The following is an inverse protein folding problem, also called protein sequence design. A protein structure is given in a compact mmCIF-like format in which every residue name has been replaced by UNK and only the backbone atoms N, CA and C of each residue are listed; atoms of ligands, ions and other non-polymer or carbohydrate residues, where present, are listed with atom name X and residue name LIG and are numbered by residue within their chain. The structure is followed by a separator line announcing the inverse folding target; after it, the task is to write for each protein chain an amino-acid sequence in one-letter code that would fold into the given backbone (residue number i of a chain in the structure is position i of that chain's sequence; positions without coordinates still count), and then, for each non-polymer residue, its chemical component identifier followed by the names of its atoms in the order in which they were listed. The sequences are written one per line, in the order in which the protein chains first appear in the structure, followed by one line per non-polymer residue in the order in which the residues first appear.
data_IF_150156034493
#
_entry.id   IF_150156034493
#
_cell.length_a   1.000
_cell.length_b   1.000
_cell.length_c   1.000
_cell.angle_alpha   90.00
_cell.angle_beta   90.00
_cell.angle_gamma   90.00
#
_symmetry.space_group_name_H-M   'P 1'
#
loop_
_entity.id
_entity.type
_entity.pdbx_description
1 polymer ?
#
# COMPACT_ATOMS: atom_id res chain seq x y z
N UNK A 1 23.84 -40.80 -18.83
CA UNK A 1 23.29 -40.50 -17.91
C UNK A 1 21.69 -40.75 -17.66
N UNK A 2 21.60 -42.18 -16.92
CA UNK A 2 19.98 -42.53 -16.87
C UNK A 2 19.61 -41.61 -15.66
N UNK A 3 17.92 -41.07 -16.20
CA UNK A 3 17.13 -40.04 -15.25
C UNK A 3 16.43 -41.25 -14.38
N UNK A 4 15.96 -42.34 -14.85
CA UNK A 4 15.45 -43.65 -13.75
C UNK A 4 15.94 -43.17 -12.28
N UNK A 5 15.28 -43.22 -11.36
CA UNK A 5 14.94 -43.19 -9.43
C UNK A 5 15.52 -41.88 -9.62
N UNK A 6 15.19 -40.55 -10.54
CA UNK A 6 15.43 -39.23 -9.70
C UNK A 6 13.82 -38.72 -9.86
N UNK A 7 13.82 -38.25 -8.04
CA UNK A 7 12.59 -37.62 -7.34
C UNK A 7 12.42 -36.19 -7.68
N UNK A 8 11.35 -35.92 -8.96
CA UNK A 8 11.07 -34.57 -8.99
C UNK A 8 9.73 -33.71 -7.93
N UNK A 9 10.23 -33.04 -7.01
CA UNK A 9 9.46 -32.00 -6.42
C UNK A 9 9.09 -31.23 -6.94
N UNK A 10 7.49 -30.66 -6.42
CA UNK A 10 6.71 -29.39 -6.60
C UNK A 10 6.21 -28.62 -5.88
N UNK A 11 6.55 -27.39 -5.38
CA UNK A 11 5.79 -26.50 -4.37
C UNK A 11 4.88 -25.64 -5.14
N UNK A 12 3.64 -25.89 -4.23
CA UNK A 12 2.88 -24.80 -4.40
C UNK A 12 3.12 -24.00 -3.22
N UNK A 13 2.91 -22.67 -3.78
CA UNK A 13 3.03 -21.20 -2.61
C UNK A 13 2.02 -19.98 -3.13
N UNK A 14 1.10 -20.24 -2.00
CA UNK A 14 0.03 -18.62 -1.87
C UNK A 14 0.45 -18.01 -1.27
N UNK A 15 0.73 -16.43 -2.33
CA UNK A 15 0.59 -15.17 -1.10
C UNK A 15 -0.86 -14.61 -0.99
N UNK A 16 -0.76 -14.53 0.49
CA UNK A 16 -2.48 -13.76 0.45
C UNK A 16 -2.19 -11.97 0.14
N UNK A 17 -0.72 -11.53 -0.09
CA UNK A 17 -0.61 -9.97 -0.97
C UNK A 17 -1.51 -10.02 -2.23
N UNK A 18 -1.54 -11.18 -2.91
CA UNK A 18 -2.21 -10.97 -3.90
C UNK A 18 -3.75 -11.21 -3.88
N UNK A 19 -4.24 -12.10 -3.07
CA UNK A 19 -5.62 -12.09 -2.20
C UNK A 19 -6.19 -10.61 -1.67
N UNK A 20 -5.62 -9.94 -0.83
CA UNK A 20 -6.10 -9.01 -0.99
C UNK A 20 -6.19 -7.88 -1.20
N UNK A 21 -5.25 -7.86 -2.63
CA UNK A 21 -5.13 -6.90 -3.72
C UNK A 21 -6.17 -7.50 -4.26
N UNK A 22 -6.57 -8.24 -5.10
CA UNK A 22 -8.08 -8.92 -6.01
C UNK A 22 -9.51 -8.59 -5.21
N UNK A 23 -9.22 -8.53 -3.64
CA UNK A 23 -10.59 -7.80 -2.77
C UNK A 23 -10.47 -6.31 -2.67
N UNK A 24 -9.32 -5.50 -2.60
CA UNK A 24 -9.13 -4.24 -3.32
C UNK A 24 -9.50 -3.99 -3.97
N UNK A 25 -9.39 -4.40 -5.25
CA UNK A 25 -9.30 -4.16 -7.11
C UNK A 25 -11.11 -4.40 -7.41
N UNK A 26 -11.88 -5.64 -6.56
CA UNK A 26 -12.98 -5.78 -6.83
C UNK A 26 -13.56 -4.37 -5.69
N UNK A 27 -13.82 -4.24 -4.76
CA UNK A 27 -14.15 -3.51 -4.09
C UNK A 27 -13.80 -1.75 -4.45
N UNK A 28 -12.87 -1.84 -5.39
CA UNK A 28 -12.82 -0.49 -6.44
C UNK A 28 -13.59 -0.49 -7.27
N UNK A 29 -13.81 -1.68 -8.43
CA UNK A 29 -15.02 -1.67 -9.21
C UNK A 29 -16.44 -1.68 -8.97
N UNK A 30 -16.85 -1.72 -7.65
CA UNK A 30 -18.28 -1.99 -7.12
C UNK A 30 -18.34 -0.68 -6.71
N UNK A 31 -17.31 0.41 -6.70
CA UNK A 31 -17.84 1.81 -5.54
C UNK A 31 -18.35 2.43 -6.40
N UNK A 32 -18.61 2.83 -7.46
CA UNK A 32 -20.09 3.48 -7.90
C UNK A 32 -21.21 3.28 -7.90
N UNK A 33 -21.20 1.89 -7.60
CA UNK A 33 -22.94 1.07 -6.65
C UNK A 33 -23.10 1.19 -5.65
N UNK A 34 -21.97 1.46 -4.46
CA UNK A 34 -21.44 0.83 -3.59
C UNK A 34 -20.50 2.08 -2.63
N UNK A 35 -20.53 2.89 -2.95
CA UNK A 35 -19.70 4.13 -2.41
C UNK A 35 -18.35 3.94 -0.92
N UNK A 36 -19.34 2.70 -0.01
CA UNK A 36 -18.35 2.39 0.76
C UNK A 36 -17.42 1.33 0.45
N UNK A 37 -17.53 0.83 -0.54
CA UNK A 37 -16.26 0.20 -0.99
C UNK A 37 -14.73 0.54 -1.46
N UNK A 38 -15.15 2.31 -1.62
CA UNK A 38 -13.95 2.80 -1.57
C UNK A 38 -13.47 2.76 -0.24
N UNK A 39 -13.62 2.52 1.10
CA UNK A 39 -13.07 2.35 2.37
C UNK A 39 -12.55 0.69 2.05
N UNK A 40 -13.45 -0.48 1.66
CA UNK A 40 -12.49 -1.67 1.43
C UNK A 40 -11.70 -1.47 0.69
N UNK A 41 -11.46 -0.71 -0.18
CA UNK A 41 -10.44 -0.50 -0.94
C UNK A 41 -9.02 0.19 -0.48
N UNK A 42 -9.26 1.31 0.25
CA UNK A 42 -8.14 1.62 0.97
C UNK A 42 -7.50 0.29 1.67
N UNK A 43 -8.26 -0.38 2.84
CA UNK A 43 -7.67 -0.96 3.98
C UNK A 43 -7.27 -1.71 3.18
N UNK A 44 -7.68 -2.87 2.39
CA UNK A 44 -7.12 -3.81 1.24
C UNK A 44 -6.06 -3.79 1.00
N UNK A 45 -6.03 -2.17 0.09
CA UNK A 45 -4.72 -2.11 -0.94
C UNK A 45 -3.42 -2.18 0.69
N UNK A 46 -3.55 -1.23 1.46
CA UNK A 46 -2.54 -0.82 2.71
C UNK A 46 -1.90 -2.69 3.41
N UNK A 47 -3.67 -3.45 3.53
CA UNK A 47 -2.88 -4.69 3.89
C UNK A 47 -1.87 -5.80 2.99
N UNK A 48 -2.65 -5.67 1.48
CA UNK A 48 -1.58 -5.95 0.56
C UNK A 48 -0.77 -5.53 1.00
N UNK A 49 0.07 -4.02 0.79
CA UNK A 49 1.82 -3.83 0.88
C UNK A 49 2.03 -4.12 2.03
N UNK A 50 1.13 -4.60 3.48
CA UNK A 50 1.84 -5.30 4.63
C UNK A 50 2.04 -6.58 4.55
N UNK A 51 1.20 -6.93 3.99
CA UNK A 51 1.79 -8.60 3.70
C UNK A 51 2.54 -8.67 2.63
N UNK A 52 2.79 -7.81 1.61
CA UNK A 52 4.09 -8.12 0.96
C UNK A 52 5.45 -8.43 0.63
N UNK A 53 5.62 -7.11 1.95
CA UNK A 53 7.09 -6.92 2.33
C UNK A 53 6.76 -8.11 3.65
N UNK A 54 6.27 -8.41 4.35
CA UNK A 54 6.08 -9.35 5.16
C UNK A 54 6.36 -10.92 4.59
N UNK A 55 5.94 -10.98 3.02
CA UNK A 55 6.06 -12.30 3.03
C UNK A 55 7.03 -12.41 1.84
N UNK A 56 7.82 -11.39 0.90
CA UNK A 56 9.03 -11.62 1.26
C UNK A 56 10.06 -11.86 1.30
N UNK A 57 10.29 -11.93 2.95
CA UNK A 57 11.22 -12.02 3.36
C UNK A 57 10.70 -13.68 3.64
N UNK A 58 9.92 -14.16 3.55
CA UNK A 58 9.60 -15.65 3.18
C UNK A 58 10.30 -16.49 1.93
N UNK A 59 9.81 -15.48 1.36
CA UNK A 59 9.79 -15.50 -0.54
C UNK A 59 11.53 -16.03 -1.10
N UNK A 60 12.60 -15.51 -0.27
CA UNK A 60 13.48 -15.60 -0.14
C UNK A 60 14.42 -17.34 0.13
N UNK A 61 13.60 -17.95 0.88
CA UNK A 61 13.95 -19.13 0.92
C UNK A 61 13.68 -20.08 -0.21
N UNK A 62 12.30 -19.57 -0.63
CA UNK A 62 11.38 -20.43 -1.47
C UNK A 62 12.07 -20.27 -2.55
N UNK A 63 12.98 -19.16 -3.21
CA UNK A 63 12.72 -19.11 -4.72
C UNK A 63 14.45 -19.24 -5.05
N UNK A 64 15.14 -19.23 -3.71
CA UNK A 64 16.95 -19.67 -4.02
C UNK A 64 17.54 -20.98 -3.68
N UNK A 65 16.77 -21.73 -3.04
CA UNK A 65 16.95 -23.25 -2.72
C UNK A 65 18.58 -23.23 -2.38
N UNK A 66 18.64 -22.02 -1.49
CA UNK A 66 19.93 -22.53 -1.04
C UNK A 66 21.59 -21.95 -1.64
N UNK A 67 21.09 -21.43 -2.57
CA UNK A 67 22.01 -21.21 -3.55
C UNK A 67 21.99 -19.38 -3.67
N UNK A 68 22.96 -18.74 -3.11
CA UNK A 68 22.32 -17.40 -3.55
C UNK A 68 23.61 -16.57 -3.35
N UNK A 69 24.47 -15.29 -4.27
CA UNK A 69 25.12 -14.68 -4.51
C UNK A 69 25.17 -14.18 -3.32
N UNK A 70 26.62 -13.61 -2.49
CA UNK A 70 27.06 -12.79 -1.52
C UNK A 70 25.92 -11.83 -1.14
N UNK A 71 25.59 -11.06 -2.38
CA UNK A 71 24.62 -9.96 -2.01
C UNK A 71 23.25 -10.21 -1.84
N UNK A 72 22.68 -11.44 -2.41
CA UNK A 72 21.45 -11.82 -1.85
C UNK A 72 21.95 -12.53 -0.47
N UNK A 73 22.48 -12.89 -0.02
CA UNK A 73 22.93 -13.43 0.58
C UNK A 73 22.63 -12.19 2.33
N UNK A 74 23.53 -11.45 2.01
CA UNK A 74 23.58 -10.00 2.69
C UNK A 74 22.45 -9.36 2.62
N UNK A 75 21.21 -9.28 1.73
CA UNK A 75 20.14 -9.17 1.43
C UNK A 75 18.83 -9.57 2.46
N UNK A 76 19.30 -10.92 2.32
CA UNK A 76 18.59 -11.89 3.22
C UNK A 76 18.34 -11.53 4.40
N UNK A 77 19.86 -12.28 4.97
CA UNK A 77 20.32 -11.18 6.32
C UNK A 77 19.76 -10.26 7.00
N UNK A 78 19.85 -9.04 6.43
CA UNK A 78 19.25 -7.93 6.75
C UNK A 78 17.46 -8.11 6.93
N UNK A 79 17.44 -8.35 5.64
CA UNK A 79 15.52 -8.49 5.68
C UNK A 79 15.15 -9.58 7.09
N UNK A 80 15.42 -10.47 7.21
CA UNK A 80 15.43 -11.08 8.55
C UNK A 80 15.47 -9.78 9.85
N UNK A 81 16.44 -9.69 9.69
CA UNK A 81 16.51 -8.36 10.86
C UNK A 81 15.37 -7.98 11.53
N UNK A 82 14.96 -6.98 9.84
CA UNK A 82 13.98 -5.99 9.94
C UNK A 82 12.17 -6.84 10.13
N UNK A 83 12.52 -7.93 9.87
CA UNK A 83 11.36 -8.84 10.49
C UNK A 83 10.96 -9.09 11.90
N UNK A 84 12.16 -9.22 12.49
CA UNK A 84 12.61 -9.70 13.94
C UNK A 84 12.68 -8.17 14.54
N UNK A 85 12.96 -7.09 14.55
CA UNK A 85 12.39 -5.32 14.33
C UNK A 85 10.83 -5.43 14.37
N UNK A 86 9.83 -5.39 15.74
CA UNK A 86 8.53 -4.77 15.08
C UNK A 86 8.44 -3.38 14.96
N UNK A 87 8.88 -2.93 13.49
CA UNK A 87 8.56 -1.80 12.81
C UNK A 87 7.80 -1.74 12.01
N UNK A 88 6.78 -0.81 11.86
CA UNK A 88 6.03 -0.60 11.16
C UNK A 88 6.08 -0.46 9.69
N UNK A 89 5.22 -1.07 9.02
CA UNK A 89 5.51 -1.31 7.51
C UNK A 89 6.07 -0.03 6.62
N UNK A 90 5.49 0.95 6.75
CA UNK A 90 6.54 2.11 6.35
C UNK A 90 7.83 1.87 6.39
N UNK A 91 8.54 1.63 7.36
CA UNK A 91 9.37 1.54 8.10
C UNK A 91 10.40 0.20 7.72
N UNK A 92 9.75 -0.64 7.22
CA UNK A 92 10.35 -1.64 6.87
C UNK A 92 10.68 -1.44 4.83
N UNK A 93 9.22 -0.91 4.53
CA UNK A 93 9.52 -0.03 3.11
C UNK A 93 10.91 0.79 2.61
N UNK A 94 11.29 1.48 3.74
CA UNK A 94 12.55 2.55 4.17
C UNK A 94 13.63 1.79 4.29
N UNK A 95 13.76 0.78 5.04
CA UNK A 95 14.77 0.10 5.42
C UNK A 95 15.31 -0.93 4.19
N UNK A 96 14.15 -1.47 3.13
CA UNK A 96 14.32 -2.01 1.93
C UNK A 96 15.30 -1.23 1.22
N UNK A 97 14.47 -0.18 0.84
CA UNK A 97 15.06 0.29 -0.17
C UNK A 97 16.41 0.88 -0.27
N UNK A 98 16.76 1.65 0.98
CA UNK A 98 18.22 1.67 1.61
C UNK A 98 18.91 0.73 1.84
N UNK A 99 18.65 -0.11 2.07
CA UNK A 99 19.26 -1.58 1.79
C UNK A 99 19.65 -1.93 0.43
N UNK A 100 18.75 -1.85 -0.48
CA UNK A 100 18.62 -2.30 -1.85
C UNK A 100 19.10 -1.40 -3.04
N UNK A 101 19.38 -0.23 -2.80
CA UNK A 101 19.85 0.82 -3.96
C UNK A 101 21.06 1.92 -3.41
N UNK A 102 21.16 1.89 -1.61
CA UNK A 102 21.53 2.30 -0.89
C UNK A 102 21.47 4.02 -0.84
N UNK A 103 20.07 4.08 -1.42
CA UNK A 103 19.46 5.58 -1.11
C UNK A 103 18.28 5.65 -0.17
N UNK A 104 18.12 6.70 0.35
CA UNK A 104 16.67 7.18 1.04
C UNK A 104 15.64 7.66 0.08
N UNK A 105 13.87 6.79 0.16
CA UNK A 105 13.16 7.60 -0.04
C UNK A 105 12.95 9.54 -0.41
N UNK A 106 12.68 10.13 -1.28
CA UNK A 106 12.59 11.16 -1.04
C UNK A 106 10.97 10.99 -0.67
N UNK A 107 10.73 12.43 0.72
CA UNK A 107 9.59 11.98 0.85
C UNK A 107 8.19 12.78 0.04
N UNK A 108 8.40 13.63 -0.76
CA UNK A 108 7.83 14.64 -1.64
C UNK A 108 7.66 13.96 -2.84
N UNK A 109 8.21 13.09 -3.29
CA UNK A 109 8.21 12.31 -4.71
C UNK A 109 6.93 10.95 -4.30
N UNK A 110 6.40 10.86 -5.80
CA UNK A 110 5.97 9.31 -5.78
C UNK A 110 6.89 8.16 -6.16
N UNK A 111 6.55 7.03 -5.74
CA UNK A 111 5.20 6.54 -4.91
C UNK A 111 5.01 6.80 -3.66
N UNK A 112 6.29 7.36 -3.06
CA UNK A 112 6.76 7.65 -1.41
C UNK A 112 5.41 7.79 -0.88
N UNK A 113 5.07 9.25 -0.97
CA UNK A 113 4.37 10.38 -1.01
C UNK A 113 2.92 10.04 -0.92
N UNK A 114 2.60 9.08 -1.91
CA UNK A 114 1.41 8.88 -1.73
C UNK A 114 0.96 7.63 -0.79
N UNK A 115 1.88 6.71 -0.60
CA UNK A 115 1.87 6.05 0.00
C UNK A 115 2.04 6.31 1.65
N UNK A 116 2.35 7.13 2.25
CA UNK A 116 2.39 7.37 3.22
C UNK A 116 1.10 8.31 3.52
N UNK A 117 0.19 8.86 2.37
CA UNK A 117 -1.08 9.51 2.42
C UNK A 117 -2.05 8.59 2.50
N UNK A 118 -1.80 7.20 1.65
CA UNK A 118 -2.26 5.81 1.85
C UNK A 118 -3.02 5.65 3.27
N UNK A 119 -1.33 4.93 3.85
CA UNK A 119 -1.57 5.09 5.66
C UNK A 119 -1.83 6.07 6.51
N UNK A 120 -1.72 7.28 6.45
CA UNK A 120 -2.49 8.14 7.08
C UNK A 120 -4.22 8.14 7.08
N UNK A 121 -4.45 7.72 5.92
CA UNK A 121 -5.73 7.71 5.48
C UNK A 121 -6.26 6.56 6.33
N UNK A 122 -5.68 5.24 6.00
CA UNK A 122 -6.35 4.10 6.62
C UNK A 122 -6.55 4.69 8.13
N UNK A 123 -5.15 4.74 8.57
CA UNK A 123 -5.01 5.23 10.12
C UNK A 123 -6.21 5.54 10.77
N UNK A 124 -6.28 7.11 10.13
CA UNK A 124 -7.79 8.06 10.23
C UNK A 124 -8.86 7.59 9.92
N UNK A 125 -9.45 6.88 9.42
CA UNK A 125 -10.57 5.63 9.32
C UNK A 125 -10.26 4.69 11.18
N UNK A 126 -10.04 4.36 11.20
CA UNK A 126 -9.75 3.54 12.44
C UNK A 126 -9.22 3.86 13.52
N UNK A 127 -8.89 5.33 13.72
CA UNK A 127 -7.90 5.64 15.13
C UNK A 127 -8.70 7.14 15.52
N UNK A 128 -9.50 7.48 14.81
CA UNK A 128 -10.28 8.67 14.84
C UNK A 128 -11.46 9.40 16.06
N UNK A 129 -11.68 10.10 16.61
CA UNK A 129 -12.94 9.91 17.24
C UNK A 129 -14.02 9.90 15.86
N UNK A 130 -15.53 9.88 16.40
CA UNK A 130 -16.23 10.26 15.55
C UNK A 130 -16.27 11.63 15.06
N UNK A 131 -16.48 11.82 13.32
CA UNK A 131 -16.91 13.22 12.91
C UNK A 131 -17.89 14.22 13.46
N UNK A 132 -17.30 15.66 14.00
CA UNK A 132 -18.81 16.07 14.28
C UNK A 132 -18.34 17.50 13.90
N UNK A 133 -19.10 18.06 13.12
CA UNK A 133 -19.26 19.21 12.15
C UNK A 133 -20.04 20.23 13.14
N UNK A 134 -19.77 21.40 13.07
CA UNK A 134 -20.22 22.56 14.19
C UNK A 134 -20.47 23.99 13.11
N UNK A 135 -21.90 24.21 12.80
CA UNK A 135 -22.34 24.98 12.03
C UNK A 135 -22.79 26.28 12.55
N UNK A 136 -22.11 27.40 12.66
CA UNK A 136 -22.79 28.84 13.16
C UNK A 136 -23.37 29.37 12.20
N UNK A 137 -24.34 30.19 12.88
CA UNK A 137 -25.14 31.43 11.72
C UNK A 137 -25.16 32.85 12.55
N UNK A 138 -24.41 33.73 11.98
CA UNK A 138 -24.44 35.00 12.60
C UNK A 138 -25.28 36.00 11.91
N UNK A 139 -25.98 35.77 13.24
CA UNK A 139 -27.59 36.70 13.00
C UNK A 139 -27.38 38.36 12.47
N UNK A 140 -28.10 38.46 11.50
CA UNK A 140 -27.56 39.87 11.23
C UNK A 140 -26.48 40.02 10.07
N UNK A 141 -25.72 38.78 9.83
CA UNK A 141 -24.88 39.48 8.16
C UNK A 141 -25.56 37.77 7.60
N UNK A 142 -26.27 36.71 7.90
CA UNK A 142 -26.55 35.78 6.94
C UNK A 142 -25.61 34.73 6.56
N UNK A 143 -24.74 34.84 7.10
CA UNK A 143 -23.14 34.31 7.08
C UNK A 143 -23.30 33.14 7.73
N UNK A 144 -23.21 31.66 7.42
CA UNK A 144 -23.19 30.39 7.93
C UNK A 144 -21.38 30.27 7.47
N UNK A 145 -21.06 29.35 8.67
CA UNK A 145 -19.62 28.96 8.83
C UNK A 145 -19.51 27.92 9.58
N UNK A 146 -18.75 26.37 8.71
CA UNK A 146 -18.72 25.53 9.37
C UNK A 146 -17.22 25.11 9.91
N UNK A 147 -17.30 24.28 11.13
CA UNK A 147 -16.30 24.09 11.39
C UNK A 147 -15.96 22.30 11.98
N UNK A 148 -15.00 21.66 11.78
CA UNK A 148 -15.02 20.51 12.64
C UNK A 148 -14.62 21.04 14.40
N UNK A 149 -15.29 20.03 15.04
CA UNK A 149 -14.85 20.02 16.24
C UNK A 149 -13.37 19.34 17.07
N UNK A 150 -13.34 18.21 15.79
CA UNK A 150 -12.09 17.62 15.97
C UNK A 150 -11.22 17.52 14.80
N UNK A 151 -9.90 16.66 14.93
CA UNK A 151 -8.90 17.17 13.53
C UNK A 151 -9.59 16.44 12.51
N UNK A 152 -9.61 16.48 11.57
CA UNK A 152 -9.54 15.92 10.18
C UNK A 152 -8.56 15.90 9.09
N UNK A 153 -8.34 14.94 8.81
CA UNK A 153 -6.87 14.23 7.82
C UNK A 153 -6.47 15.26 6.57
N UNK A 154 -6.92 16.70 6.97
CA UNK A 154 -6.70 17.80 6.54
C UNK A 154 -6.09 17.92 4.93
N UNK A 155 -4.47 17.81 5.45
CA UNK A 155 -3.50 17.51 4.75
C UNK A 155 -3.55 16.61 3.80
N UNK A 156 -4.24 15.14 4.04
CA UNK A 156 -4.36 14.13 2.80
C UNK A 156 -5.45 14.43 1.97
N UNK A 157 -6.88 15.10 2.87
CA UNK A 157 -8.08 15.49 1.72
C UNK A 157 -7.07 16.63 0.70
N UNK A 158 -6.61 17.28 1.48
CA UNK A 158 -6.45 18.65 0.45
C UNK A 158 -5.11 18.36 -0.65
N UNK A 159 -4.35 17.64 -0.76
CA UNK A 159 -3.45 16.56 -1.51
C UNK A 159 -4.05 15.97 -2.57
N UNK A 160 -5.29 15.22 -2.33
CA UNK A 160 -6.15 14.57 -3.34
C UNK A 160 -6.70 15.38 -3.91
N UNK A 161 -7.59 16.46 -3.14
CA UNK A 161 -8.55 17.50 -4.25
C UNK A 161 -7.08 18.28 -4.91
N UNK A 162 -6.13 18.49 -5.01
CA UNK A 162 -5.03 19.47 -5.67
C UNK A 162 -5.08 18.35 -7.26
N UNK A 163 -4.15 17.03 -6.66
CA UNK A 163 -4.39 15.60 -7.72
C UNK A 163 -5.68 15.29 -8.45
N UNK A 164 -7.31 15.82 -7.91
CA UNK A 164 -7.99 15.70 -8.43
C UNK A 164 -8.72 14.06 -8.25
N UNK A 165 -8.16 13.57 -7.56
CA UNK A 165 -8.27 12.47 -6.92
C UNK A 165 -10.30 12.26 -6.27
N UNK A 166 -10.31 13.71 -5.75
CA UNK A 166 -11.43 13.72 -5.05
C UNK A 166 -12.10 14.94 -5.38
N UNK A 167 -13.21 15.35 -5.11
CA UNK A 167 -13.65 16.93 -5.48
C UNK A 167 -13.25 17.71 -4.56
N UNK A 168 -13.98 18.99 -4.84
CA UNK A 168 -13.52 20.23 -4.19
C UNK A 168 -14.22 20.14 -2.58
N UNK A 169 -13.14 20.48 -1.15
CA UNK A 169 -13.87 20.54 -0.09
C UNK A 169 -14.76 21.34 0.49
N UNK A 170 -15.62 21.75 0.62
CA UNK A 170 -16.33 22.65 0.83
C UNK A 170 -16.66 22.38 2.54
N UNK A 171 -16.42 21.66 3.43
CA UNK A 171 -16.09 21.56 4.67
C UNK A 171 -17.14 21.44 5.98
N UNK A 172 -18.56 21.43 5.55
CA UNK A 172 -19.54 20.53 5.27
C UNK A 172 -20.55 19.31 5.47
N UNK A 173 -19.59 18.56 4.75
CA UNK A 173 -19.57 17.24 4.28
C UNK A 173 -18.85 16.54 5.33
N UNK A 174 -19.02 15.06 5.42
CA UNK A 174 -18.32 14.33 6.36
C UNK A 174 -17.10 13.95 5.19
N UNK A 175 -15.94 13.96 5.90
CA UNK A 175 -14.64 13.51 5.21
C UNK A 175 -14.39 12.41 4.76
N UNK A 176 -15.16 11.41 4.89
CA UNK A 176 -15.43 9.60 4.29
C UNK A 176 -16.26 10.17 3.25
N UNK A 177 -17.55 10.74 3.18
CA UNK A 177 -18.25 11.11 1.70
C UNK A 177 -17.20 11.16 0.71
N UNK A 178 -16.09 12.49 1.00
CA UNK A 178 -15.22 13.02 0.32
C UNK A 178 -14.43 12.30 -0.25
N UNK A 179 -14.03 11.12 0.52
CA UNK A 179 -12.94 9.56 -0.45
C UNK A 179 -14.15 8.23 -0.54
N UNK A 180 -15.04 8.43 -0.67
CA UNK A 180 -15.84 6.93 -1.21
C UNK A 180 -16.33 7.65 -2.15
N UNK A 181 -15.18 7.82 -3.30
CA UNK A 181 -15.25 7.53 -4.67
C UNK A 181 -14.86 6.60 -5.98
N UNK A 182 -15.27 6.22 -6.55
CA UNK A 182 -14.55 5.39 -7.60
C UNK A 182 -13.15 5.80 -7.81
N UNK A 183 -13.15 7.06 -8.16
CA UNK A 183 -11.60 7.55 -8.33
C UNK A 183 -10.52 7.22 -7.14
N UNK A 184 -10.86 7.32 -5.98
CA UNK A 184 -10.24 7.39 -4.69
C UNK A 184 -9.90 6.06 -4.39
N UNK A 185 -11.00 4.96 -5.13
CA UNK A 185 -11.11 3.45 -4.52
C UNK A 185 -9.37 3.41 -5.37
N UNK A 186 -9.69 4.01 -6.89
CA UNK A 186 -8.44 3.02 -7.66
C UNK A 186 -7.37 3.81 -7.91
N UNK A 187 -7.33 4.82 -7.19
CA UNK A 187 -6.07 5.64 -6.68
C UNK A 187 -5.18 4.83 -5.52
N UNK A 188 -5.90 4.29 -4.52
CA UNK A 188 -5.58 3.48 -3.50
C UNK A 188 -5.07 1.94 -3.99
N UNK A 189 -5.90 1.61 -5.26
CA UNK A 189 -4.86 -0.01 -5.77
C UNK A 189 -3.72 1.11 -6.69
N UNK A 190 -3.91 1.91 -7.13
CA UNK A 190 -2.61 2.59 -8.27
C UNK A 190 -1.37 2.48 -7.34
N UNK A 191 -1.29 3.04 -6.09
CA UNK A 191 -0.46 3.07 -5.15
C UNK A 191 0.71 1.90 -4.42
N UNK A 192 -1.01 0.78 -4.15
CA UNK A 192 -0.64 -0.36 -3.68
C UNK A 192 0.92 -1.50 -5.14
N UNK A 193 -0.04 -1.00 -6.64
CA UNK A 193 0.78 -1.41 -7.48
C UNK A 193 2.10 -0.83 -7.75
N UNK A 194 2.03 0.42 -7.58
CA UNK A 194 3.52 1.16 -7.80
C UNK A 194 4.38 1.27 -6.21
N UNK A 195 3.88 0.61 -5.45
CA UNK A 195 4.96 0.25 -4.45
C UNK A 195 5.65 -1.09 -4.34
N UNK A 196 4.84 -1.84 -4.92
CA UNK A 196 5.23 -3.23 -5.14
C UNK A 196 6.12 -3.01 -6.02
N UNK A 197 6.13 -2.58 -7.37
CA UNK A 197 6.39 -2.66 -9.06
C UNK A 197 8.10 -1.50 -8.31
N UNK A 198 8.15 -0.31 -7.49
CA UNK A 198 8.94 0.26 -7.04
C UNK A 198 10.40 -0.66 -6.46
N UNK A 199 9.67 -1.39 -5.01
CA UNK A 199 10.23 -2.15 -4.37
C UNK A 199 10.79 -3.52 -5.10
N UNK A 200 9.99 -4.18 -6.25
CA UNK A 200 10.70 -4.95 -7.31
C UNK A 200 11.94 -4.72 -7.97
N UNK A 201 11.50 -3.21 -8.41
CA UNK A 201 12.36 -3.05 -9.27
C UNK A 201 13.93 -2.22 -8.86
N UNK A 202 13.81 -1.99 -7.47
CA UNK A 202 15.09 -1.74 -6.62
C UNK A 202 16.12 -3.09 -6.01
N UNK A 203 15.51 -4.43 -6.27
CA UNK A 203 16.22 -5.49 -6.11
C UNK A 203 17.38 -5.02 -7.10
N UNK A 204 18.82 -6.16 -6.67
CA UNK A 204 19.83 -6.24 -7.10
C UNK A 204 19.24 -7.26 -8.28
N UNK A 205 20.03 -7.35 -9.71
CA UNK A 205 19.69 -8.12 -11.22
C UNK A 205 20.42 -9.31 -10.45
N UNK A 206 19.00 -10.54 -11.09
CA UNK A 206 19.77 -11.67 -10.96
C UNK A 206 18.55 -12.76 -10.73
N UNK A 207 18.47 -13.62 -10.51
CA UNK A 207 17.69 -15.08 -10.56
C UNK A 207 16.30 -14.63 -9.46
N UNK A 208 16.94 -14.52 -8.38
CA UNK A 208 16.20 -13.89 -6.93
C UNK A 208 15.25 -12.58 -7.66
N UNK A 209 15.48 -11.13 -8.32
CA UNK A 209 14.40 -10.18 -8.70
C UNK A 209 13.36 -11.31 -9.75
N UNK A 210 14.38 -11.39 -10.98
CA UNK A 210 13.01 -12.53 -11.61
C UNK A 210 12.31 -13.18 -11.42
N UNK A 211 12.78 -14.20 -10.04
CA UNK A 211 11.39 -14.98 -9.54
C UNK A 211 11.16 -14.21 -8.59
N UNK A 212 11.22 -13.20 -7.98
CA UNK A 212 10.31 -12.29 -7.04
C UNK A 212 9.22 -11.28 -7.91
N UNK A 213 9.97 -10.87 -8.84
CA UNK A 213 8.67 -10.35 -10.23
C UNK A 213 7.94 -11.51 -10.68
N UNK A 214 8.23 -12.72 -10.94
CA UNK A 214 6.87 -13.12 -11.58
C UNK A 214 5.97 -14.06 -10.64
N UNK A 215 6.61 -13.87 -9.46
CA UNK A 215 5.68 -14.48 -8.24
C UNK A 215 4.85 -13.70 -7.94
N UNK A 216 5.47 -12.85 -7.70
CA UNK A 216 4.76 -11.49 -6.55
C UNK A 216 4.20 -10.37 -6.55
N UNK A 217 4.64 -9.74 -8.16
CA UNK A 217 4.06 -8.88 -8.98
C UNK A 217 2.28 -8.82 -8.61
N UNK A 218 1.76 -8.08 -9.11
CA UNK A 218 0.51 -7.61 -8.82
C UNK A 218 -0.37 -7.42 -10.08
N UNK A 219 1.00 -7.49 -10.86
CA UNK A 219 0.14 -7.45 -12.40
C UNK A 219 -0.22 -8.92 -13.16
N UNK A 220 -1.12 -9.09 -13.78
CA UNK A 220 -1.31 -10.40 -14.22
C UNK A 220 -0.40 -11.15 -15.32
N UNK A 221 0.21 -12.48 -14.72
CA UNK A 221 1.03 -12.46 -16.00
C UNK A 221 0.22 -12.98 -16.74
N UNK A 222 0.42 -12.31 -18.11
CA UNK A 222 -0.10 -12.72 -19.29
C UNK A 222 -1.02 -13.86 -19.68
#
# INVERSE_FOLDING_TARGET
MSIEGKKIYSKNVYFAHKLLFEIAKKASQDTDENPEQAIVSLIFSFNCLEAFINETIGSSELFCGGRRTPQEKELFEQMILLQQEKSSTLDKYKKSKRLFTKKHWNKSESPYKEFEMLRNLRNSIIHRPPEVILGELTIGKWQYTYSSKYERPDKELTYLAQEGVIGSIQGKESWLDLIMTAKFAEWCCKVAMDIIANFLDSLHEGKFKELMAEQMSLEPNG
#
